data_IF_414749349150
#
_entry.id   IF_414749349150
#
_cell.length_a   1.000
_cell.length_b   1.000
_cell.length_c   1.000
_cell.angle_alpha   90.00
_cell.angle_beta   90.00
_cell.angle_gamma   90.00
#
_symmetry.space_group_name_H-M   'P 1'
#
loop_
_entity.id
_entity.type
_entity.pdbx_description
1 polymer ?
#
# COMPACT_ATOMS: atom_id res chain seq x y z
N UNK A 1 2.69 -2.32 18.16
CA UNK A 1 1.72 -1.69 17.46
C UNK A 1 1.58 -1.70 15.89
N UNK A 2 0.30 -1.85 15.68
CA UNK A 2 -0.39 -2.15 13.73
C UNK A 2 -0.92 -1.12 13.15
N UNK A 3 -0.55 -0.89 12.08
CA UNK A 3 -1.27 1.00 11.82
C UNK A 3 -0.70 0.88 10.02
N UNK A 4 -1.57 1.26 9.58
CA UNK A 4 -1.70 2.10 8.12
C UNK A 4 -1.70 3.65 8.26
N UNK A 5 -0.93 4.56 7.54
CA UNK A 5 -0.75 5.79 7.31
C UNK A 5 -1.32 6.57 5.79
N UNK A 6 -2.42 7.14 6.01
CA UNK A 6 -2.34 7.74 4.16
C UNK A 6 -1.16 8.32 3.61
N UNK A 7 -1.70 7.49 2.52
CA UNK A 7 -0.18 8.29 1.42
C UNK A 7 -0.56 9.84 0.50
N UNK A 8 -1.48 10.31 1.09
CA UNK A 8 -1.41 11.87 0.80
C UNK A 8 -0.68 12.82 1.25
N UNK A 9 0.23 13.42 0.39
CA UNK A 9 1.17 14.45 1.27
C UNK A 9 2.67 13.89 1.81
N UNK A 10 3.02 12.87 0.93
CA UNK A 10 4.75 12.61 1.43
C UNK A 10 5.28 13.91 1.76
N UNK A 11 5.22 15.24 2.73
CA UNK A 11 6.16 15.67 2.89
C UNK A 11 6.71 16.20 4.68
N UNK A 12 7.15 14.81 4.50
CA UNK A 12 7.56 14.51 6.37
C UNK A 12 8.88 15.46 6.31
N UNK A 13 9.50 16.07 5.27
CA UNK A 13 10.43 17.10 5.41
C UNK A 13 9.90 18.56 5.49
N UNK A 14 8.79 18.74 5.40
CA UNK A 14 8.04 20.17 5.67
C UNK A 14 7.70 20.27 6.88
N UNK A 15 7.15 19.05 8.00
CA UNK A 15 7.15 19.00 9.17
C UNK A 15 8.79 19.27 9.95
N UNK A 16 9.79 19.09 9.20
CA UNK A 16 11.64 18.94 10.22
C UNK A 16 11.83 20.36 9.66
N UNK A 17 11.33 20.89 8.92
CA UNK A 17 11.44 22.81 8.81
C UNK A 17 10.76 23.45 9.58
N UNK A 18 9.66 22.81 10.16
CA UNK A 18 8.96 23.55 11.18
C UNK A 18 8.52 23.12 12.39
N UNK A 19 9.72 21.87 12.95
CA UNK A 19 9.66 22.24 14.21
C UNK A 19 9.58 23.18 15.18
N UNK A 20 9.33 24.02 14.64
CA UNK A 20 9.05 25.57 15.77
C UNK A 20 7.88 25.95 14.95
N UNK A 21 6.81 25.39 14.34
CA UNK A 21 5.69 26.11 13.46
C UNK A 21 4.79 24.50 13.31
N UNK A 22 3.35 24.95 14.00
CA UNK A 22 2.35 23.64 13.87
C UNK A 22 1.22 24.09 12.67
N UNK A 23 2.00 24.54 11.68
CA UNK A 23 0.91 23.94 10.07
C UNK A 23 0.92 23.70 9.53
N UNK A 24 0.54 22.30 8.92
CA UNK A 24 0.52 21.31 7.70
C UNK A 24 -0.20 20.07 8.58
N UNK A 25 -1.53 19.94 8.14
CA UNK A 25 -2.11 19.06 8.27
C UNK A 25 -2.39 17.54 8.09
N UNK A 26 -1.31 16.99 7.10
CA UNK A 26 -1.52 16.26 6.18
C UNK A 26 -0.07 14.98 6.32
N UNK A 27 1.17 15.54 6.53
CA UNK A 27 2.68 14.91 6.92
C UNK A 27 2.52 14.50 8.18
N UNK A 28 1.44 15.21 8.88
CA UNK A 28 1.19 14.71 10.47
C UNK A 28 1.15 13.34 11.02
N UNK A 29 0.80 12.01 10.43
CA UNK A 29 0.30 10.76 10.80
C UNK A 29 1.69 10.07 11.07
N UNK A 30 3.05 10.07 10.24
CA UNK A 30 3.52 9.58 10.46
C UNK A 30 4.87 10.01 11.52
N UNK A 31 4.64 11.43 12.31
CA UNK A 31 4.94 12.16 13.45
C UNK A 31 4.36 11.19 14.62
N UNK A 32 3.03 11.62 14.79
CA UNK A 32 2.04 11.17 15.35
C UNK A 32 2.29 9.54 15.98
N UNK A 33 3.05 8.47 15.26
CA UNK A 33 3.28 7.53 14.99
C UNK A 33 4.69 7.20 15.85
N UNK A 34 5.36 8.62 15.20
CA UNK A 34 6.56 8.40 16.15
C UNK A 34 6.45 8.82 17.37
N UNK A 35 6.00 10.13 17.25
CA UNK A 35 5.87 10.46 19.36
C UNK A 35 5.32 9.43 20.18
N UNK A 36 4.17 8.73 19.44
CA UNK A 36 4.26 8.01 20.67
C UNK A 36 4.89 7.01 20.45
N UNK A 37 5.74 6.94 19.71
CA UNK A 37 6.87 5.49 20.29
C UNK A 37 8.04 6.33 20.62
N UNK A 38 8.06 7.54 20.66
CA UNK A 38 9.00 7.75 21.50
C UNK A 38 8.74 8.37 22.94
N UNK A 39 7.53 8.61 23.37
CA UNK A 39 6.48 8.79 24.60
C UNK A 39 6.70 7.28 25.39
N UNK A 40 6.21 5.92 24.74
CA UNK A 40 6.67 4.95 25.35
C UNK A 40 7.79 4.50 25.00
N UNK A 41 8.73 5.05 25.11
CA UNK A 41 10.01 4.77 25.35
C UNK A 41 10.80 5.67 26.26
N UNK A 42 10.77 7.15 26.15
CA UNK A 42 10.85 8.12 27.31
C UNK A 42 10.25 8.41 28.55
N UNK A 43 8.91 8.26 28.49
CA UNK A 43 8.34 8.28 29.24
C UNK A 43 7.67 7.25 30.14
N UNK A 44 7.00 6.41 29.30
CA UNK A 44 6.53 5.13 30.01
C UNK A 44 7.40 3.73 30.53
N UNK A 45 8.80 4.34 29.89
CA UNK A 45 9.79 3.22 29.84
C UNK A 45 9.20 1.82 29.42
N UNK A 46 8.72 1.48 28.48
CA UNK A 46 8.05 0.46 28.31
C UNK A 46 8.07 0.43 26.48
N UNK A 47 9.05 0.37 26.02
CA UNK A 47 8.75 0.54 24.68
C UNK A 47 8.13 -0.72 23.51
N UNK A 48 7.32 -0.29 22.86
CA UNK A 48 6.51 -0.99 21.44
C UNK A 48 7.32 -1.68 21.21
N UNK A 49 7.42 -3.37 21.27
CA UNK A 49 8.53 -4.34 21.23
C UNK A 49 8.61 -4.46 19.36
N UNK A 50 7.16 -4.29 19.06
CA UNK A 50 6.96 -4.64 17.54
C UNK A 50 6.02 -3.95 16.88
N UNK A 51 6.09 -2.83 15.48
CA UNK A 51 5.63 -2.44 15.00
C UNK A 51 5.62 -3.11 13.22
N UNK A 52 4.26 -3.11 13.30
CA UNK A 52 3.64 -3.25 11.49
C UNK A 52 3.25 -2.31 10.79
N UNK A 53 3.51 -1.74 9.59
CA UNK A 53 3.51 -0.20 8.95
C UNK A 53 2.85 -0.90 7.94
N UNK A 54 1.61 -0.41 7.36
CA UNK A 54 1.72 -0.43 6.11
C UNK A 54 1.68 1.22 5.17
N UNK A 55 2.10 1.00 3.58
CA UNK A 55 1.77 2.26 3.00
C UNK A 55 1.68 1.47 1.36
N UNK A 56 1.77 2.75 0.98
CA UNK A 56 1.64 2.46 -0.65
C UNK A 56 2.93 1.92 -1.17
N UNK A 57 3.35 1.81 -2.27
CA UNK A 57 5.17 1.44 -2.74
C UNK A 57 5.51 2.64 -3.53
N UNK A 58 5.02 3.83 -3.80
CA UNK A 58 5.24 4.85 -3.83
C UNK A 58 6.40 5.69 -2.95
N UNK A 59 6.19 5.19 -1.38
CA UNK A 59 6.94 5.60 -0.58
C UNK A 59 8.41 5.61 -0.23
N UNK A 60 8.68 4.24 -0.98
CA UNK A 60 10.35 4.11 -1.60
C UNK A 60 10.62 4.88 -2.40
N UNK A 61 9.59 5.97 -3.20
CA UNK A 61 10.18 6.88 -4.58
C UNK A 61 10.11 8.47 -4.22
N UNK A 62 9.49 8.68 -3.23
CA UNK A 62 8.99 9.95 -2.42
C UNK A 62 10.27 10.73 -2.19
N UNK A 63 10.13 11.79 -1.85
CA UNK A 63 9.38 12.78 -2.97
C UNK A 63 10.17 12.54 -4.51
N UNK A 64 8.60 13.61 -5.43
CA UNK A 64 9.83 13.30 -6.61
C UNK A 64 10.82 14.11 -7.07
N UNK A 65 11.39 15.82 -6.15
CA UNK A 65 12.52 16.12 -6.34
C UNK A 65 13.12 15.53 -5.60
N UNK A 66 13.07 14.62 -4.65
CA UNK A 66 14.66 13.70 -3.88
C UNK A 66 14.28 12.52 -3.43
N UNK A 67 14.36 11.75 -4.82
CA UNK A 67 13.72 10.32 -4.54
C UNK A 67 14.49 9.54 -3.22
N UNK A 68 13.00 9.10 -2.88
CA UNK A 68 13.31 8.11 -1.45
C UNK A 68 14.09 8.84 -0.11
N UNK A 69 13.83 10.28 -0.20
CA UNK A 69 14.08 10.74 1.08
C UNK A 69 13.15 10.72 2.26
N UNK A 70 11.70 10.79 1.68
CA UNK A 70 10.77 10.61 3.28
C UNK A 70 10.37 9.44 3.44
N UNK A 71 11.41 8.21 3.12
CA UNK A 71 11.66 6.83 3.72
C UNK A 71 12.75 7.02 4.09
N UNK A 72 13.77 6.85 3.99
CA UNK A 72 15.16 7.40 4.58
C UNK A 72 14.96 7.89 6.17
N UNK A 73 14.37 9.43 6.06
CA UNK A 73 13.59 9.97 7.01
C UNK A 73 12.83 9.22 8.13
N UNK A 74 11.68 8.78 7.53
CA UNK A 74 11.04 7.05 8.62
C UNK A 74 12.06 6.33 9.14
N UNK A 75 13.14 5.49 8.72
CA UNK A 75 13.60 4.88 8.72
C UNK A 75 15.03 4.82 9.89
N UNK A 76 15.56 6.58 9.61
CA UNK A 76 16.20 7.20 10.19
C UNK A 76 15.79 7.20 11.61
N UNK A 77 14.64 7.73 12.35
CA UNK A 77 13.23 8.05 13.07
C UNK A 77 13.00 6.39 14.17
N UNK A 78 12.78 5.53 13.08
CA UNK A 78 13.27 4.55 13.79
C UNK A 78 13.96 3.47 14.14
N UNK A 79 15.45 3.85 13.71
CA UNK A 79 17.02 3.32 13.88
C UNK A 79 16.97 4.10 15.25
N UNK A 80 17.02 5.34 15.45
CA UNK A 80 17.20 6.04 16.62
C UNK A 80 16.11 5.83 17.81
N UNK A 81 15.10 5.46 17.53
CA UNK A 81 14.24 5.01 18.63
C UNK A 81 14.86 3.48 19.13
N UNK A 82 15.68 3.02 18.83
CA UNK A 82 16.27 1.60 18.48
C UNK A 82 15.58 0.39 18.22
N UNK A 83 14.89 0.44 16.82
CA UNK A 83 14.67 -0.31 16.24
C UNK A 83 14.94 -0.64 15.19
N UNK A 84 15.28 -2.09 14.81
CA UNK A 84 15.74 -2.36 13.10
C UNK A 84 14.37 -2.49 12.62
N UNK A 85 14.39 -2.42 11.46
CA UNK A 85 12.90 -2.07 10.79
C UNK A 85 13.71 -2.79 8.99
N UNK A 86 12.49 -3.83 9.14
CA UNK A 86 12.13 -4.61 7.55
C UNK A 86 11.32 -3.76 7.33
N UNK A 87 11.71 -3.57 5.58
CA UNK A 87 10.45 -3.48 4.54
C UNK A 87 10.21 -4.55 3.53
N UNK A 88 9.44 -4.89 2.95
CA UNK A 88 8.96 -5.61 2.01
C UNK A 88 7.99 -5.00 1.26
N UNK A 89 7.76 -4.75 -0.27
CA UNK A 89 6.62 -4.53 -1.14
C UNK A 89 6.44 -5.95 -1.13
N UNK A 90 4.87 -6.28 -1.18
CA UNK A 90 4.15 -7.03 -1.93
C UNK A 90 3.10 -6.78 -2.60
N UNK A 91 3.14 -7.68 -3.55
CA UNK A 91 1.81 -7.82 -4.09
C UNK A 91 0.88 -9.02 -3.88
N UNK A 92 0.13 -8.89 -3.52
CA UNK A 92 -0.61 -10.21 -2.72
C UNK A 92 -1.25 -10.86 -4.07
N UNK A 93 -1.34 -10.40 -5.31
CA UNK A 93 -1.15 -11.62 -6.80
C UNK A 93 -0.04 -12.57 -6.70
N UNK A 94 1.14 -11.97 -6.31
CA UNK A 94 2.50 -12.97 -6.02
C UNK A 94 2.30 -14.24 -5.11
N UNK A 95 1.51 -14.14 -4.40
CA UNK A 95 1.23 -14.93 -3.40
C UNK A 95 0.39 -15.71 -3.25
N UNK A 96 -0.40 -15.97 -4.51
CA UNK A 96 -2.01 -16.55 -4.79
C UNK A 96 -2.92 -15.59 -4.86
N UNK A 97 -2.78 -14.50 -4.09
CA UNK A 97 -4.05 -13.99 -4.34
C UNK A 97 -4.90 -13.96 -5.29
N UNK A 98 -6.51 -13.20 -5.62
CA UNK A 98 -6.78 -12.82 -6.99
C UNK A 98 -6.79 -11.25 -7.26
N UNK A 99 -6.33 -10.56 -6.26
CA UNK A 99 -5.73 -9.13 -6.60
C UNK A 99 -4.64 -8.73 -6.82
N UNK A 100 -4.35 -7.82 -7.51
CA UNK A 100 -3.04 -7.00 -7.78
C UNK A 100 -2.77 -6.12 -7.26
N UNK A 101 -2.34 -6.18 -5.55
CA UNK A 101 -2.50 -5.52 -4.90
C UNK A 101 -0.69 -4.89 -4.41
N UNK A 102 -0.40 -4.13 -4.63
CA UNK A 102 1.00 -4.01 -4.10
C UNK A 102 0.65 -3.18 -3.02
N UNK A 103 1.70 -3.09 -1.88
CA UNK A 103 1.77 -2.20 -0.60
C UNK A 103 3.08 -2.96 -0.17
N UNK A 104 3.68 -1.51 0.65
CA UNK A 104 5.04 -1.71 1.35
C UNK A 104 4.66 -1.95 2.87
N UNK A 105 5.26 -3.26 3.29
CA UNK A 105 4.80 -3.07 4.71
C UNK A 105 6.61 -3.34 5.63
N UNK A 106 6.33 -2.35 6.58
CA UNK A 106 7.54 -2.22 7.14
C UNK A 106 7.27 -2.36 8.77
N UNK A 107 8.16 -3.84 9.36
CA UNK A 107 8.14 -4.51 10.29
C UNK A 107 9.72 -4.24 10.92
N UNK A 108 9.22 -3.40 12.30
CA UNK A 108 9.98 -3.02 13.13
C UNK A 108 10.08 -3.75 14.44
N UNK A 109 11.24 -3.93 15.24
CA UNK A 109 12.09 -5.17 16.36
C UNK A 109 12.88 -4.09 17.40
N UNK A 110 12.24 -3.83 18.40
CA UNK A 110 12.94 -2.90 19.40
C UNK A 110 14.00 -4.46 19.52
N UNK A 111 14.90 -2.95 20.33
CA UNK A 111 16.42 -3.53 20.83
C UNK A 111 16.19 -4.63 22.16
N UNK A 112 14.96 -4.33 22.53
CA UNK A 112 15.09 -5.21 23.73
C UNK A 112 14.35 -6.55 23.37
N UNK A 113 14.23 -6.44 22.16
CA UNK A 113 13.59 -8.09 21.49
C UNK A 113 14.60 -9.05 20.89
N UNK A 114 14.06 -10.40 21.23
CA UNK A 114 14.78 -11.40 20.74
C UNK A 114 15.31 -11.41 19.34
N UNK A 115 14.19 -11.22 18.31
CA UNK A 115 14.63 -10.78 16.84
C UNK A 115 15.85 -10.02 16.93
N UNK A 116 15.70 -8.51 17.68
CA UNK A 116 16.27 -7.67 17.00
C UNK A 116 17.99 -8.38 17.48
N UNK A 117 18.09 -8.89 18.58
CA UNK A 117 19.62 -9.35 18.99
C UNK A 117 19.73 -10.65 18.27
N UNK A 118 19.16 -11.71 17.79
CA UNK A 118 19.69 -12.16 16.76
C UNK A 118 19.99 -11.93 15.22
N UNK A 119 19.65 -10.69 14.98
CA UNK A 119 20.10 -10.15 13.95
C UNK A 119 21.42 -9.45 13.92
N UNK A 120 21.79 -8.93 15.19
CA UNK A 120 23.14 -8.73 15.82
C UNK A 120 23.69 -9.65 15.63
N UNK A 121 23.61 -10.96 15.85
CA UNK A 121 24.38 -11.51 16.58
C UNK A 121 25.38 -12.02 14.64
N UNK A 122 24.50 -11.34 13.98
CA UNK A 122 25.21 -11.53 12.29
C UNK A 122 26.30 -10.57 12.26
N UNK A 123 27.62 -11.16 11.18
CA UNK A 123 28.28 -10.25 11.11
C UNK A 123 28.13 -9.45 10.17
N UNK A 124 28.62 -7.74 9.41
CA UNK A 124 28.21 -6.79 9.38
C UNK A 124 28.03 -6.79 7.79
N UNK A 125 29.16 -8.02 7.19
CA UNK A 125 28.73 -8.08 5.82
C UNK A 125 27.46 -9.35 5.69
N UNK A 126 27.30 -9.98 6.45
CA UNK A 126 26.34 -10.84 6.28
C UNK A 126 25.05 -10.76 6.50
N UNK A 127 24.61 -9.36 7.73
CA UNK A 127 24.04 -9.11 8.10
C UNK A 127 22.67 -9.06 7.45
N UNK A 128 22.59 -7.87 5.98
CA UNK A 128 21.58 -7.51 5.13
C UNK A 128 21.38 -8.99 4.39
N UNK A 129 22.34 -9.61 4.15
CA UNK A 129 22.04 -10.73 3.02
C UNK A 129 21.03 -11.62 3.32
N UNK A 130 21.27 -12.05 4.90
CA UNK A 130 20.33 -13.21 5.78
C UNK A 130 19.36 -12.35 6.35
N UNK A 131 19.27 -11.89 6.50
CA UNK A 131 17.33 -11.11 6.51
C UNK A 131 16.85 -10.55 5.53
N UNK A 132 17.38 -10.09 4.88
CA UNK A 132 16.68 -10.23 3.39
C UNK A 132 15.87 -11.44 2.52
N UNK A 133 17.37 -12.54 2.46
CA UNK A 133 17.21 -13.67 1.76
C UNK A 133 16.94 -14.73 2.43
N UNK A 134 17.08 -14.99 3.40
CA UNK A 134 17.42 -16.12 4.14
C UNK A 134 16.20 -16.19 5.42
N UNK A 135 15.94 -15.81 6.35
CA UNK A 135 15.65 -16.16 7.57
C UNK A 135 15.63 -14.75 8.43
N UNK A 136 15.07 -13.53 7.57
CA UNK A 136 14.08 -12.40 8.16
C UNK A 136 12.48 -12.65 8.08
N UNK A 137 12.01 -11.76 9.22
CA UNK A 137 10.47 -12.47 9.63
C UNK A 137 9.57 -11.96 7.99
N UNK A 138 10.06 -11.33 7.50
CA UNK A 138 9.57 -10.92 5.85
C UNK A 138 9.99 -12.12 5.20
N UNK A 139 10.78 -12.48 5.07
CA UNK A 139 11.52 -13.54 4.46
C UNK A 139 10.61 -15.00 4.77
N UNK A 140 10.41 -15.26 5.73
CA UNK A 140 9.85 -16.36 6.54
C UNK A 140 8.21 -16.40 5.74
N UNK A 141 7.90 -14.99 5.99
CA UNK A 141 6.11 -15.23 5.44
C UNK A 141 6.02 -14.82 4.29
N UNK A 142 6.88 -14.34 3.25
CA UNK A 142 7.04 -13.70 1.80
C UNK A 142 8.36 -14.29 1.42
N UNK A 143 8.21 -15.38 1.13
CA UNK A 143 9.50 -16.03 0.17
C UNK A 143 9.93 -15.39 -0.83
N UNK A 144 11.03 -15.44 -0.93
CA UNK A 144 11.66 -15.04 -2.69
C UNK A 144 12.67 -15.24 -3.12
N UNK A 145 13.33 -15.41 -4.22
CA UNK A 145 14.66 -16.12 -4.71
C UNK A 145 16.09 -15.59 -4.00
N UNK A 146 16.91 -16.27 -3.50
CA UNK A 146 17.81 -16.12 -2.49
C UNK A 146 19.54 -15.49 -3.55
N UNK A 147 19.38 -15.15 -4.69
CA UNK A 147 20.40 -14.99 -5.66
C UNK A 147 20.67 -13.42 -6.10
N UNK A 148 19.73 -12.38 -5.38
CA UNK A 148 19.96 -11.18 -5.22
C UNK A 148 20.76 -10.48 -5.06
N UNK A 149 21.59 -9.21 -4.94
CA UNK A 149 22.56 -8.76 -4.99
C UNK A 149 22.12 -7.68 -3.74
N UNK A 150 22.60 -7.44 -2.63
CA UNK A 150 22.16 -6.72 -1.10
C UNK A 150 23.18 -5.58 -1.26
N UNK A 151 22.64 -4.46 -1.73
CA UNK A 151 23.64 -3.02 -1.31
C UNK A 151 22.92 -2.70 -0.04
N UNK A 152 24.51 -2.04 0.70
CA UNK A 152 24.46 -1.23 1.68
C UNK A 152 24.86 -0.02 1.14
N UNK A 153 23.76 1.10 2.28
CA UNK A 153 23.99 2.59 2.45
C UNK A 153 24.15 2.66 3.97
N UNK A 154 25.29 3.67 4.12
CA UNK A 154 25.81 4.17 5.52
C UNK A 154 24.53 5.20 5.80
N UNK A 155 23.52 5.11 6.68
CA UNK A 155 22.71 6.84 6.99
C UNK A 155 23.38 7.39 8.09
N UNK A 156 22.91 8.87 7.95
CA UNK A 156 23.32 9.62 8.92
C UNK A 156 22.19 9.77 10.30
N UNK A 157 23.10 9.51 11.85
CA UNK A 157 22.25 9.46 12.82
C UNK A 157 21.18 10.76 13.00
N UNK A 158 22.19 11.76 12.40
CA UNK A 158 20.92 13.26 12.85
C UNK A 158 19.58 13.02 11.26
N UNK A 159 18.76 12.85 11.59
CA UNK A 159 17.35 13.21 11.00
C UNK A 159 17.11 14.02 10.42
N UNK A 160 17.63 15.26 10.81
CA UNK A 160 17.60 16.87 9.82
C UNK A 160 18.71 16.48 8.96
N UNK A 161 19.81 16.40 8.85
CA UNK A 161 21.09 15.93 7.80
C UNK A 161 20.46 15.00 6.97
N UNK A 162 19.85 13.99 7.73
CA UNK A 162 19.17 12.78 6.57
C UNK A 162 18.20 13.68 5.55
N UNK A 163 17.19 14.14 6.20
CA UNK A 163 16.12 15.20 5.37
C UNK A 163 16.81 16.27 4.41
N UNK A 164 17.87 16.23 4.69
CA UNK A 164 18.24 17.46 3.67
C UNK A 164 19.12 17.18 2.48
N UNK A 165 19.88 16.14 2.97
CA UNK A 165 21.45 15.80 2.02
C UNK A 165 20.69 13.88 1.30
N UNK A 166 19.88 13.18 2.07
CA UNK A 166 19.66 11.72 1.36
C UNK A 166 19.60 11.99 -0.13
N UNK A 167 20.17 11.53 -0.68
CA UNK A 167 20.10 11.31 -2.35
C UNK A 167 19.59 12.19 -3.22
N UNK A 168 20.57 13.65 -2.40
CA UNK A 168 20.28 15.02 -3.04
C UNK A 168 20.89 15.06 -4.75
N UNK A 169 20.24 15.59 -5.58
CA UNK A 169 20.46 15.57 -6.83
C UNK A 169 20.39 14.22 -7.67
N UNK A 170 20.24 12.95 -6.91
CA UNK A 170 20.09 11.86 -7.82
C UNK A 170 18.53 11.87 -8.26
N UNK A 171 18.54 11.15 -9.33
CA UNK A 171 17.33 11.07 -10.16
C UNK A 171 16.42 9.71 -9.56
N UNK A 172 16.82 9.01 -9.58
CA UNK A 172 16.86 7.07 -8.69
C UNK A 172 16.53 7.29 -7.64
N UNK A 173 15.57 6.74 -6.74
CA UNK A 173 15.45 6.27 -5.42
C UNK A 173 16.69 5.37 -5.12
N UNK A 174 17.41 4.91 -4.03
CA UNK A 174 18.54 3.61 -3.78
C UNK A 174 17.88 2.74 -2.88
N UNK A 175 16.17 3.02 -2.87
CA UNK A 175 15.84 1.83 -2.36
C UNK A 175 15.26 1.39 -3.10
N UNK A 176 15.12 -0.52 -3.26
CA UNK A 176 14.60 -1.66 -3.63
C UNK A 176 13.41 -2.19 -2.89
N UNK A 177 12.64 -3.23 -3.00
CA UNK A 177 11.63 -3.71 -2.86
C UNK A 177 11.60 -4.41 -1.71
N UNK A 178 12.94 -4.38 -1.16
CA UNK A 178 13.29 -5.30 0.13
C UNK A 178 14.33 -4.91 0.73
N UNK A 179 14.36 -4.84 2.27
CA UNK A 179 15.51 -4.60 2.55
C UNK A 179 15.22 -4.22 4.15
N UNK A 180 16.65 -3.70 5.04
CA UNK A 180 16.54 -3.53 6.86
C UNK A 180 17.44 -2.25 6.67
N UNK A 181 16.78 -1.57 7.84
CA UNK A 181 17.33 -0.68 8.68
C UNK A 181 17.77 -1.46 9.91
N UNK A 182 19.41 -1.00 10.20
CA UNK A 182 19.91 -1.58 11.54
C UNK A 182 20.99 -0.81 11.81
N UNK A 183 21.23 0.17 13.13
CA UNK A 183 22.25 0.38 13.85
C UNK A 183 23.11 1.34 12.15
N UNK A 184 22.53 2.23 12.02
CA UNK A 184 22.82 3.43 10.90
C UNK A 184 23.54 2.53 9.55
N UNK A 185 22.68 1.84 9.72
CA UNK A 185 22.85 0.77 7.84
C UNK A 185 21.44 0.70 7.29
N UNK A 186 21.79 0.43 6.35
CA UNK A 186 20.14 0.47 5.21
C UNK A 186 21.02 -0.93 4.42
N UNK A 187 20.26 -1.91 4.68
CA UNK A 187 20.46 -3.01 3.62
C UNK A 187 19.13 -3.15 2.41
N UNK A 188 19.60 -3.00 1.41
CA UNK A 188 18.33 -3.11 0.17
C UNK A 188 18.73 -3.88 -0.74
N UNK A 189 17.65 -4.94 -1.53
CA UNK A 189 17.66 -5.59 -2.49
C UNK A 189 16.39 -5.64 -3.36
N UNK A 190 16.53 -5.95 -4.32
CA UNK A 190 15.53 -6.22 -5.80
C UNK A 190 15.21 -7.58 -5.35
N UNK A 191 14.51 -8.42 -4.85
CA UNK A 191 13.70 -9.43 -4.45
C UNK A 191 12.66 -10.21 -5.63
N UNK A 192 12.34 -11.16 -6.01
CA UNK A 192 11.47 -11.76 -7.01
C UNK A 192 10.84 -12.28 -6.19
N UNK A 193 9.66 -12.66 -6.17
CA UNK A 193 8.53 -13.92 -5.16
C UNK A 193 9.01 -14.87 -5.23
N UNK A 194 8.34 -15.89 -4.66
CA UNK A 194 8.95 -17.16 -4.53
C UNK A 194 7.94 -18.23 -3.88
N UNK A 195 6.43 -17.74 -4.57
CA UNK A 195 5.82 -18.89 -4.11
C UNK A 195 5.26 -19.75 -4.90
N UNK A 196 4.87 -20.98 -4.18
CA UNK A 196 4.12 -22.28 -5.07
C UNK A 196 3.43 -23.02 -4.20
N UNK A 197 2.14 -22.12 -3.65
CA UNK A 197 1.58 -22.41 -3.70
C UNK A 197 0.07 -22.24 -4.38
N UNK A 198 -1.11 -22.86 -4.30
CA UNK A 198 -2.52 -22.20 -5.12
C UNK A 198 -2.34 -20.65 -5.55
N UNK A 199 -2.72 -20.15 -6.62
CA UNK A 199 -3.12 -19.53 -7.27
C UNK A 199 -4.74 -18.85 -7.51
N UNK A 200 -5.02 -17.95 -6.81
CA UNK A 200 -6.53 -17.61 -7.96
C UNK A 200 -6.78 -16.40 -8.42
N UNK A 201 -7.66 -16.44 -9.29
CA UNK A 201 -8.00 -15.40 -10.61
C UNK A 201 -9.39 -15.08 -10.48
N UNK A 202 -9.53 -13.79 -10.78
CA UNK A 202 -11.05 -13.07 -11.15
C UNK A 202 -11.97 -13.92 -11.01
N UNK A 203 -11.63 -15.24 -11.85
CA UNK A 203 -13.21 -16.56 -12.39
C UNK A 203 -13.17 -16.82 -10.88
N UNK A 204 -12.25 -17.31 -10.08
CA UNK A 204 -12.19 -18.35 -9.13
C UNK A 204 -13.61 -17.00 -8.06
N UNK A 205 -13.45 -16.33 -8.20
CA UNK A 205 -14.63 -15.34 -6.87
C UNK A 205 -15.66 -14.88 -7.55
N UNK A 206 -15.92 -14.63 -9.16
CA UNK A 206 -17.02 -14.21 -10.41
C UNK A 206 -17.97 -15.34 -9.20
N UNK A 207 -19.06 -14.45 -9.26
CA UNK A 207 -20.82 -15.24 -8.61
C UNK A 207 -21.31 -15.37 -10.01
N UNK A 208 -21.78 -16.31 -10.18
CA UNK A 208 -22.42 -16.36 -11.33
C UNK A 208 -23.70 -17.32 -11.57
N UNK A 209 -23.90 -17.28 -10.48
CA UNK A 209 -25.23 -18.05 -9.94
C UNK A 209 -26.69 -17.71 -9.90
N UNK A 210 -26.76 -16.28 -11.02
CA UNK A 210 -27.98 -15.53 -11.26
C UNK A 210 -28.61 -15.06 -10.43
N UNK A 211 -28.25 -14.57 -9.24
CA UNK A 211 -28.71 -13.67 -8.15
C UNK A 211 -27.78 -12.11 -8.22
N UNK A 212 -27.48 -11.64 -9.50
CA UNK A 212 -26.54 -9.93 -9.33
C UNK A 212 -28.02 -9.16 -9.71
N UNK A 213 -28.15 -8.12 -9.38
CA UNK A 213 -29.14 -6.99 -9.26
C UNK A 213 -28.65 -6.33 -10.44
N UNK A 214 -29.62 -5.90 -11.39
CA UNK A 214 -30.12 -5.32 -12.71
C UNK A 214 -29.15 -3.64 -12.77
N UNK A 215 -28.78 -3.35 -11.18
CA UNK A 215 -28.22 -2.13 -10.99
C UNK A 215 -26.68 -2.40 -11.23
N UNK A 216 -26.37 -3.59 -11.31
CA UNK A 216 -24.83 -3.70 -11.57
C UNK A 216 -24.36 -3.78 -13.00
N UNK A 217 -25.63 -4.04 -13.46
CA UNK A 217 -25.33 -4.29 -15.66
C UNK A 217 -25.01 -3.00 -16.19
N UNK A 218 -24.39 -2.83 -17.27
CA UNK A 218 -24.13 -1.78 -18.13
C UNK A 218 -24.59 -2.08 -18.98
N UNK A 219 -25.90 -1.13 -19.74
CA UNK A 219 -26.79 -1.03 -20.85
C UNK A 219 -25.12 -0.54 -22.17
N UNK A 220 -25.91 -1.19 -23.23
CA UNK A 220 -24.94 -0.95 -24.72
C UNK A 220 -24.66 0.88 -24.33
N UNK A 221 -26.15 1.76 -23.98
CA UNK A 221 -25.88 3.22 -24.31
C UNK A 221 -24.98 3.43 -23.60
N UNK A 222 -24.82 2.75 -22.14
CA UNK A 222 -23.67 3.59 -21.23
C UNK A 222 -22.16 2.87 -21.63
N UNK A 223 -22.15 1.59 -22.06
CA UNK A 223 -20.67 0.71 -22.52
C UNK A 223 -20.25 2.21 -23.87
N UNK A 224 -21.60 2.56 -24.25
CA UNK A 224 -20.98 3.07 -26.36
C UNK A 224 -20.98 4.88 -25.80
N UNK A 225 -21.77 5.51 -25.29
CA UNK A 225 -22.09 6.75 -25.26
C UNK A 225 -20.85 7.54 -25.62
N UNK A 226 -20.99 8.66 -25.81
CA UNK A 226 -19.83 9.66 -26.31
C UNK A 226 -18.11 9.80 -24.87
N UNK A 227 -19.03 9.75 -23.49
CA UNK A 227 -18.23 9.35 -22.42
C UNK A 227 -18.68 8.20 -21.74
N UNK A 228 -18.85 6.70 -22.44
CA UNK A 228 -19.46 5.89 -22.04
C UNK A 228 -17.57 4.65 -20.85
N UNK A 229 -18.25 3.80 -20.90
CA UNK A 229 -17.44 2.79 -20.25
C UNK A 229 -15.90 2.42 -21.30
N UNK A 230 -16.56 2.16 -22.53
CA UNK A 230 -15.51 1.75 -23.67
C UNK A 230 -14.32 3.16 -23.78
N UNK A 231 -15.37 4.33 -24.11
CA UNK A 231 -14.52 5.70 -24.35
C UNK A 231 -13.35 5.55 -23.26
N UNK A 232 -13.64 5.18 -21.60
CA UNK A 232 -12.94 6.22 -20.65
C UNK A 232 -11.67 4.52 -20.37
N UNK A 233 -11.79 3.33 -21.23
CA UNK A 233 -10.87 2.59 -21.45
C UNK A 233 -10.12 2.56 -22.59
N UNK A 234 -10.14 3.36 -23.94
CA UNK A 234 -9.29 3.36 -24.52
C UNK A 234 -8.44 4.27 -24.55
N UNK A 235 -7.20 4.47 -25.06
CA UNK A 235 -6.00 5.21 -25.09
C UNK A 235 -6.86 6.77 -25.30
N UNK A 236 -6.09 7.64 -24.95
CA UNK A 236 -6.16 9.06 -25.24
C UNK A 236 -5.35 10.10 -25.33
N UNK A 237 -5.32 11.37 -25.73
CA UNK A 237 -4.44 12.11 -25.45
C UNK A 237 -5.75 13.62 -25.41
N UNK A 238 -5.65 14.17 -24.67
CA UNK A 238 -6.32 15.48 -24.02
C UNK A 238 -5.62 16.38 -23.48
N UNK A 239 -5.62 17.71 -24.06
CA UNK A 239 -5.04 18.81 -24.08
C UNK A 239 -5.65 19.48 -22.80
N UNK A 240 -4.55 19.74 -21.90
CA UNK A 240 -4.48 20.54 -20.69
C UNK A 240 -4.27 21.68 -20.39
N UNK A 241 -4.63 22.82 -19.47
CA UNK A 241 -3.64 23.92 -19.29
C UNK A 241 -3.58 23.58 -17.60
N UNK A 242 -2.36 23.77 -17.41
CA UNK A 242 -2.08 23.59 -15.76
C UNK A 242 -2.08 24.85 -14.98
N UNK A 243 -2.29 25.04 -13.65
CA UNK A 243 -2.74 25.87 -12.77
C UNK A 243 -1.94 26.99 -12.69
N UNK A 244 -0.27 26.83 -13.53
CA UNK A 244 0.08 27.94 -13.81
C UNK A 244 -0.02 28.11 -15.58
N UNK A 245 -0.89 28.11 -16.06
CA UNK A 245 -0.93 28.55 -17.34
C UNK A 245 -0.40 28.06 -18.60
N UNK A 246 1.13 26.66 -18.53
CA UNK A 246 0.86 26.09 -19.19
C UNK A 246 0.62 25.03 -19.73
N UNK A 247 0.26 25.07 -21.16
CA UNK A 247 -0.52 23.82 -21.64
C UNK A 247 0.51 22.97 -22.04
N UNK A 248 -0.28 21.46 -21.58
CA UNK A 248 0.46 20.08 -21.75
C UNK A 248 -0.98 19.33 -22.37
N UNK A 249 -0.61 17.92 -22.93
CA UNK A 249 -1.33 16.94 -23.53
C UNK A 249 -0.89 15.70 -22.60
N UNK A 250 -1.91 15.47 -21.95
CA UNK A 250 -2.32 14.31 -20.88
C UNK A 250 -2.41 13.66 -21.48
N UNK A 251 -1.72 12.02 -21.44
CA UNK A 251 -2.18 10.91 -22.47
C UNK A 251 -2.30 9.94 -21.29
N UNK A 252 -3.48 9.38 -21.68
CA UNK A 252 -3.83 7.96 -20.83
C UNK A 252 -3.60 6.58 -21.96
N UNK A 253 -3.20 5.86 -21.26
CA UNK A 253 -3.00 3.92 -22.30
C UNK A 253 -4.23 3.76 -22.23
N UNK A 254 -4.49 2.76 -23.27
CA UNK A 254 -5.80 1.84 -23.01
C UNK A 254 -5.28 0.76 -21.93
N UNK A 255 -6.59 0.82 -21.68
CA UNK A 255 -7.19 -0.46 -20.00
C UNK A 255 -7.66 -1.72 -20.65
N UNK A 256 -7.33 -2.84 -20.18
CA UNK A 256 -8.20 -4.33 -20.30
C UNK A 256 -9.23 -3.92 -20.13
N UNK A 257 -10.54 -4.27 -21.29
CA UNK A 257 -11.88 -4.13 -21.67
C UNK A 257 -12.57 -5.44 -21.71
N UNK A 258 -12.81 -6.32 -21.79
CA UNK A 258 -13.38 -6.32 -20.42
C UNK A 258 -12.38 -7.21 -19.25
N UNK A 259 -12.03 -6.64 -18.20
CA UNK A 259 -11.39 -7.47 -17.25
C UNK A 259 -11.05 -9.18 -17.35
N UNK A 260 -9.94 -9.57 -17.81
CA UNK A 260 -9.90 -10.57 -18.06
C UNK A 260 -10.19 -11.93 -17.07
N UNK A 261 -10.77 -12.89 -16.42
CA UNK A 261 -11.34 -13.57 -15.58
C UNK A 261 -10.31 -14.50 -15.48
N UNK A 262 -9.35 -14.71 -16.26
CA UNK A 262 -8.12 -16.14 -16.14
C UNK A 262 -6.37 -15.13 -15.04
N UNK A 263 -7.04 -13.96 -15.12
CA UNK A 263 -6.15 -13.75 -14.33
C UNK A 263 -6.32 -12.67 -12.85
N UNK A 264 -5.44 -12.62 -11.86
CA UNK A 264 -5.89 -11.68 -10.65
C UNK A 264 -6.23 -10.20 -10.89
N UNK A 265 -7.46 -9.51 -10.46
CA UNK A 265 -7.74 -8.35 -10.42
C UNK A 265 -6.78 -7.20 -10.38
N UNK A 266 -7.03 -6.43 -11.41
CA UNK A 266 -6.28 -4.94 -10.95
C UNK A 266 -6.75 -4.52 -9.38
N UNK A 267 -5.95 -3.29 -8.78
CA UNK A 267 -6.10 -2.90 -7.47
C UNK A 267 -7.52 -2.61 -7.34
N UNK A 268 -8.29 -2.79 -6.77
CA UNK A 268 -9.63 -2.14 -6.53
C UNK A 268 -9.32 -0.84 -5.71
N UNK A 269 -10.15 0.20 -6.01
CA UNK A 269 -9.76 1.73 -5.76
C UNK A 269 -11.58 2.00 -4.67
N UNK A 270 -11.50 3.25 -4.16
CA UNK A 270 -12.16 3.18 -3.27
C UNK A 270 -13.68 4.09 -4.03
N UNK A 271 -13.55 4.50 -4.90
CA UNK A 271 -14.60 4.73 -5.62
C UNK A 271 -15.29 3.29 -6.71
N UNK A 272 -14.87 2.19 -6.30
CA UNK A 272 -15.08 1.07 -7.38
C UNK A 272 -16.42 1.05 -7.40
N UNK A 273 -16.97 1.24 -6.57
CA UNK A 273 -18.96 1.14 -6.27
C UNK A 273 -19.86 1.79 -7.21
N UNK A 274 -18.70 3.15 -7.32
CA UNK A 274 -20.08 4.31 -8.23
C UNK A 274 -20.38 3.67 -9.85
N UNK A 275 -21.45 4.14 -10.28
CA UNK A 275 -21.71 4.38 -11.48
C UNK A 275 -21.13 4.70 -12.46
N UNK A 276 -20.59 6.02 -12.29
CA UNK A 276 -19.77 6.74 -13.19
C UNK A 276 -18.48 5.71 -13.93
N UNK A 277 -18.50 5.90 -15.35
CA UNK A 277 -17.39 5.12 -16.07
C UNK A 277 -15.83 6.26 -15.62
N UNK A 278 -15.21 5.09 -15.44
CA UNK A 278 -13.67 5.62 -15.34
C UNK A 278 -12.79 4.18 -15.73
N UNK A 279 -11.14 5.12 -16.69
CA UNK A 279 -9.98 4.11 -16.57
C UNK A 279 -9.71 2.96 -15.89
N UNK A 280 -10.17 3.24 -14.50
CA UNK A 280 -9.64 2.31 -13.36
C UNK A 280 -10.39 1.69 -12.86
N UNK A 281 -11.91 2.01 -13.03
CA UNK A 281 -12.55 0.93 -12.32
C UNK A 281 -12.88 -0.50 -13.06
N UNK A 282 -13.50 -1.30 -12.85
CA UNK A 282 -13.51 -2.87 -13.21
C UNK A 282 -14.81 -3.00 -13.84
N UNK A 283 -14.32 -4.06 -15.33
CA UNK A 283 -16.05 -4.57 -15.56
C UNK A 283 -15.78 -5.73 -16.45
N UNK A 284 -16.57 -6.70 -16.24
CA UNK A 284 -15.90 -7.97 -16.73
C UNK A 284 -17.25 -8.33 -17.88
N UNK A 285 -17.48 -9.58 -18.29
CA UNK A 285 -18.73 -9.74 -19.22
C UNK A 285 -18.44 -11.21 -18.54
N UNK A 286 -19.98 -11.41 -18.21
CA UNK A 286 -20.99 -12.42 -17.97
C UNK A 286 -21.95 -12.54 -18.40
N UNK A 287 -21.64 -14.24 -19.24
CA UNK A 287 -22.89 -14.61 -20.13
C UNK A 287 -23.60 -13.39 -21.22
N UNK A 288 -22.37 -13.24 -22.15
CA UNK A 288 -22.50 -12.20 -23.05
C UNK A 288 -22.84 -10.88 -22.32
N UNK A 289 -23.01 -9.98 -20.89
CA UNK A 289 -23.74 -9.25 -20.67
C UNK A 289 -22.35 -8.58 -19.74
N UNK A 290 -22.28 -7.19 -19.62
CA UNK A 290 -21.16 -6.31 -19.68
C UNK A 290 -22.09 -6.05 -17.75
N UNK A 291 -21.23 -6.00 -17.16
CA UNK A 291 -21.29 -5.74 -15.91
C UNK A 291 -20.06 -5.33 -14.57
N UNK A 292 -20.42 -4.43 -13.74
CA UNK A 292 -19.38 -4.19 -12.80
C UNK A 292 -19.55 -5.21 -12.04
N UNK A 293 -18.40 -5.27 -10.83
CA UNK A 293 -18.40 -5.98 -9.60
C UNK A 293 -18.94 -5.61 -8.33
N UNK A 294 -19.97 -7.20 -8.16
CA UNK A 294 -20.63 -6.87 -7.04
C UNK A 294 -19.88 -6.79 -5.62
N UNK A 295 -20.41 -5.46 -4.68
CA UNK A 295 -19.63 -5.37 -3.35
C UNK A 295 -19.32 -7.33 -2.47
N UNK A 296 -20.42 -8.11 -2.62
CA UNK A 296 -20.16 -9.12 -1.94
C UNK A 296 -18.55 -9.79 -2.73
N UNK A 297 -18.32 -9.76 -4.45
CA UNK A 297 -17.32 -10.20 -5.08
C UNK A 297 -15.97 -9.10 -4.44
N UNK A 298 -16.14 -8.18 -4.37
CA UNK A 298 -15.18 -6.88 -3.89
C UNK A 298 -14.76 -7.61 -1.98
N UNK A 299 -15.19 -7.57 -1.57
CA UNK A 299 -15.07 -8.53 -0.14
C UNK A 299 -14.55 -9.88 -0.52
N UNK A 300 -14.79 -10.85 -0.96
CA UNK A 300 -14.11 -11.79 -1.31
C UNK A 300 -12.44 -11.63 -2.16
N UNK A 301 -12.62 -10.85 -2.84
CA UNK A 301 -11.05 -10.26 -3.93
C UNK A 301 -10.20 -9.49 -3.26
N UNK A 302 -10.52 -9.28 -2.05
CA UNK A 302 -9.88 -8.94 -0.46
C UNK A 302 -9.76 -9.82 0.20
N UNK A 303 -9.82 -10.98 0.30
CA UNK A 303 -9.27 -12.41 1.15
C UNK A 303 -10.77 -12.23 2.16
N UNK A 304 -11.99 -11.28 2.06
CA UNK A 304 -12.80 -11.13 3.07
C UNK A 304 -14.02 -12.28 3.37
N UNK A 305 -14.83 -12.73 3.70
CA UNK A 305 -16.09 -13.17 3.78
C UNK A 305 -17.04 -12.53 2.44
N UNK A 306 -17.84 -13.59 1.97
CA UNK A 306 -18.85 -12.33 0.85
C UNK A 306 -19.67 -11.90 2.02
N UNK A 307 -20.35 -10.30 1.73
CA UNK A 307 -21.16 -9.74 2.39
C UNK A 307 -20.41 -9.12 3.97
N UNK A 308 -19.03 -9.15 3.72
CA UNK A 308 -18.73 -8.35 5.53
C UNK A 308 -18.77 -7.31 5.47
N UNK A 309 -18.48 -6.13 4.51
CA UNK A 309 -18.84 -5.24 4.51
C UNK A 309 -20.44 -4.76 4.44
N UNK A 310 -21.43 -5.39 4.81
CA UNK A 310 -22.66 -5.38 4.33
C UNK A 310 -23.54 -4.38 5.01
N UNK A 311 -22.90 -5.06 6.61
CA UNK A 311 -23.73 -4.53 8.02
C UNK A 311 -22.37 -3.13 8.68
N UNK A 312 -23.48 -2.47 9.31
CA UNK A 312 -22.63 -1.63 10.39
C UNK A 312 -23.27 -1.02 11.42
N UNK A 313 -22.72 -0.61 12.41
CA UNK A 313 -23.29 -0.33 13.72
C UNK A 313 -23.37 1.88 13.79
N UNK A 314 -24.78 1.78 13.54
CA UNK A 314 -24.44 3.46 14.16
C UNK A 314 -24.15 3.72 15.34
N UNK A 315 -23.29 5.02 15.45
CA UNK A 315 -22.89 5.80 16.12
C UNK A 315 -22.53 4.74 17.80
N UNK A 316 -20.98 4.55 18.23
CA UNK A 316 -20.85 4.36 19.90
C UNK A 316 -21.89 4.74 21.03
N UNK A 317 -22.65 6.05 20.68
CA UNK A 317 -23.91 7.23 21.44
C UNK A 317 -25.17 6.04 21.84
N UNK A 318 -25.22 5.14 21.33
CA UNK A 318 -26.59 4.83 21.32
C UNK A 318 -26.10 3.48 21.71
N UNK A 319 -26.62 2.87 22.92
CA UNK A 319 -26.29 1.90 23.82
C UNK A 319 -27.34 0.46 23.42
N UNK A 320 -28.23 0.75 22.50
CA UNK A 320 -28.95 -0.23 22.21
C UNK A 320 -28.47 -1.29 20.92
N UNK A 321 -28.42 -2.13 21.44
CA UNK A 321 -28.00 -3.63 20.49
C UNK A 321 -28.85 -3.66 19.20
N UNK A 322 -29.47 -3.11 18.63
CA UNK A 322 -30.98 -2.78 17.67
C UNK A 322 -30.08 -2.07 16.34
N UNK A 323 -29.31 -1.27 16.20
CA UNK A 323 -28.54 -0.43 15.03
C UNK A 323 -27.79 -0.85 14.30
N UNK A 324 -27.95 -1.63 13.92
CA UNK A 324 -27.67 -2.60 12.76
C UNK A 324 -28.16 -1.76 11.69
N UNK A 325 -27.06 -1.51 10.49
CA UNK A 325 -27.93 -0.92 9.43
C UNK A 325 -27.26 -1.12 8.29
N UNK A 326 -27.93 -1.73 7.18
CA UNK A 326 -26.95 -1.76 5.94
C UNK A 326 -26.56 -0.78 5.52
N UNK A 327 -24.93 -1.20 5.29
CA UNK A 327 -24.09 -0.05 4.50
C UNK A 327 -24.29 0.31 2.71
N UNK A 328 -24.58 1.50 2.48
CA UNK A 328 -24.69 1.51 0.60
C UNK A 328 -23.92 1.27 0.24
N UNK A 329 -23.61 0.22 -0.72
CA UNK A 329 -22.88 -0.29 -1.67
C UNK A 329 -21.80 0.52 -2.19
N UNK A 330 -21.62 1.24 -2.70
CA UNK A 330 -21.03 3.11 -2.71
C UNK A 330 -19.93 2.71 -1.21
N UNK A 331 -20.31 3.06 -0.49
CA UNK A 331 -19.46 3.35 1.23
C UNK A 331 -18.77 1.57 1.48
N UNK A 332 -19.41 0.52 0.75
CA UNK A 332 -19.06 -0.55 0.92
C UNK A 332 -17.77 -0.86 0.12
N UNK A 333 -17.70 -0.62 -1.02
CA UNK A 333 -16.32 -0.59 -2.09
C UNK A 333 -15.66 0.08 -1.29
N UNK A 334 -15.72 1.68 -1.01
CA UNK A 334 -14.72 2.41 -0.30
C UNK A 334 -14.14 1.89 0.87
N UNK A 335 -14.74 1.47 1.41
CA UNK A 335 -14.22 0.38 2.79
C UNK A 335 -13.07 -0.69 2.22
N UNK A 336 -13.68 -1.17 1.22
CA UNK A 336 -13.05 -2.60 0.53
C UNK A 336 -11.49 -1.67 -0.11
N UNK A 337 -11.73 -0.67 -0.95
CA UNK A 337 -10.70 0.12 -1.50
C UNK A 337 -9.17 0.50 -0.78
N UNK A 338 -10.10 0.69 0.67
CA UNK A 338 -8.73 0.84 1.62
C UNK A 338 -8.21 -0.16 2.28
N UNK A 339 -9.08 -1.31 2.56
CA UNK A 339 -8.45 -2.70 3.03
C UNK A 339 -7.16 -3.19 2.65
N UNK A 340 -6.58 -3.94 3.48
CA UNK A 340 -5.80 -4.92 2.90
C UNK A 340 -6.26 -5.84 2.09
N UNK A 341 -5.46 -7.03 1.51
CA UNK A 341 -5.54 -8.22 1.57
C UNK A 341 -5.19 -9.01 2.35
N UNK A 342 -6.10 -9.82 2.79
CA UNK A 342 -6.35 -10.93 4.04
C UNK A 342 -6.37 -12.10 3.01
N UNK A 343 -5.55 -12.70 3.32
CA UNK A 343 -4.64 -14.39 3.07
C UNK A 343 -3.93 -15.12 4.09
#
# INVERSE_FOLDING_TARGET
MVGGFPCQDYSVATTLKNSGELDGEKGVLWWSIYDLLDYFIKERKKPTKYLILENVDRLLVSPAKQRGRDFAVMLSCLDNLGYAAEWRVINAADYGEPQRRRRIFIVGYHKTTHIYKRFMERSLQERGRSIILKDGELQNAFPTANDSEVTNIKIDNDTAIVSKSFNHGKKLSPFFNAGIIMNGRIFTSKVEPSFSGPSQVLGDIIDDNGNIGEEYFISEKELYNKKGWAWHKNAKAIDKVSKSGHNYTFKEGKMEEPDALTKPLRTIITSEGGKTPSIIKHIIIIKGRYRRLTTKELDKLSGFPGDWTKYGLRSSSDQSRDHEYQIPNARRAFLIGNALVVG
#
